data_IF_953968942007
#
_entry.id   IF_953968942007
#
_cell.length_a   1.000
_cell.length_b   1.000
_cell.length_c   1.000
_cell.angle_alpha   90.00
_cell.angle_beta   90.00
_cell.angle_gamma   90.00
#
_symmetry.space_group_name_H-M   'P 1'
#
loop_
_entity.id
_entity.type
_entity.pdbx_description
1 polymer ?
#
# COMPACT_ATOMS: atom_id res chain seq x y z
N UNK A 1 14.89 -11.15 2.12
CA UNK A 1 13.64 -10.90 1.97
C UNK A 1 12.58 -11.01 1.07
N UNK A 2 11.55 -11.89 0.96
CA UNK A 2 11.40 -12.26 -0.39
C UNK A 2 9.31 -11.29 -0.88
N UNK A 3 9.11 -10.82 0.21
CA UNK A 3 7.78 -9.86 -0.34
C UNK A 3 7.84 -8.69 1.37
N UNK A 4 7.74 -7.40 0.82
CA UNK A 4 7.11 -6.18 1.21
C UNK A 4 6.07 -5.83 0.99
N UNK A 5 5.16 -6.10 2.38
CA UNK A 5 4.17 -5.51 2.37
C UNK A 5 3.44 -4.15 3.10
N UNK A 6 2.87 -3.09 1.84
CA UNK A 6 2.44 -2.11 2.99
C UNK A 6 0.96 -1.69 2.84
N UNK A 7 0.67 -1.30 4.09
CA UNK A 7 -0.73 -0.95 4.28
C UNK A 7 -1.13 0.79 4.36
N UNK A 8 -2.22 0.72 4.06
CA UNK A 8 -2.89 2.18 4.73
C UNK A 8 -4.63 2.47 4.59
N UNK A 9 -5.36 3.25 5.20
CA UNK A 9 -6.61 3.41 5.26
C UNK A 9 -6.90 3.06 3.39
N UNK A 10 -8.08 3.13 3.33
CA UNK A 10 -8.48 3.06 1.49
C UNK A 10 -8.97 4.21 0.66
N UNK A 11 -8.94 5.77 1.78
CA UNK A 11 -9.11 6.64 1.52
C UNK A 11 -7.74 6.94 1.42
N UNK A 12 -6.67 7.07 2.06
CA UNK A 12 -5.20 7.65 2.12
C UNK A 12 -5.24 7.54 0.03
N UNK A 13 -5.08 7.88 -0.32
CA UNK A 13 -4.99 7.95 -1.74
C UNK A 13 -3.59 8.59 -2.38
N UNK A 14 -3.29 9.46 -0.99
CA UNK A 14 -1.41 9.90 -1.05
C UNK A 14 -0.60 8.91 -1.23
N UNK A 15 -0.76 8.28 0.04
CA UNK A 15 -0.18 6.68 0.57
C UNK A 15 0.08 5.96 -0.68
N UNK A 16 -1.30 5.63 -1.42
CA UNK A 16 -1.54 4.27 -2.46
C UNK A 16 -0.66 5.38 -3.78
N UNK A 17 -0.79 6.28 -4.01
CA UNK A 17 -0.05 6.39 -5.66
C UNK A 17 2.02 6.48 -5.15
N UNK A 18 1.55 6.72 -3.61
CA UNK A 18 3.65 6.16 -3.70
C UNK A 18 3.30 5.01 -3.49
N UNK A 19 2.95 3.95 -2.91
CA UNK A 19 3.04 2.31 -2.48
C UNK A 19 2.83 2.07 -4.52
N UNK A 20 2.22 2.73 -5.08
CA UNK A 20 2.13 2.35 -6.52
C UNK A 20 3.74 2.85 -6.96
N UNK A 21 4.33 3.96 -7.11
CA UNK A 21 5.25 4.64 -7.83
C UNK A 21 6.82 3.54 -7.12
N UNK A 22 6.46 3.21 -5.77
CA UNK A 22 7.56 2.71 -5.68
C UNK A 22 7.57 0.87 -6.12
N UNK A 23 6.41 0.25 -6.50
CA UNK A 23 6.30 -0.36 -7.50
C UNK A 23 5.67 -1.80 -6.40
N UNK A 24 4.96 -1.43 -5.68
CA UNK A 24 4.11 -1.95 -4.93
C UNK A 24 2.83 -2.56 -5.95
N UNK A 25 2.35 -3.25 -5.83
CA UNK A 25 0.51 -3.53 -6.21
C UNK A 25 -0.35 -3.96 -5.35
N UNK A 26 -1.46 -3.43 -5.46
CA UNK A 26 -2.61 -3.78 -4.69
C UNK A 26 -2.79 -5.29 -4.47
N UNK A 27 -2.84 -6.27 -3.11
CA UNK A 27 -3.37 -7.13 -2.78
C UNK A 27 -4.35 -7.81 -2.88
N UNK A 28 -5.04 -6.85 -1.59
CA UNK A 28 -6.29 -6.85 -0.61
C UNK A 28 -6.60 -5.90 -0.37
N UNK A 29 -7.99 -5.65 -0.07
CA UNK A 29 -8.96 -4.43 0.78
C UNK A 29 -9.27 -5.44 1.62
N UNK A 30 -9.65 -4.92 3.16
CA UNK A 30 -9.88 -6.03 3.77
C UNK A 30 -10.55 -4.87 5.03
N UNK A 31 -11.22 -5.32 6.15
CA UNK A 31 -11.73 -4.09 7.35
C UNK A 31 -10.76 -5.05 8.27
N UNK A 32 -10.62 -3.95 9.31
CA UNK A 32 -9.71 -4.62 10.16
C UNK A 32 -10.53 -3.57 11.91
N UNK A 33 -10.65 -4.62 12.53
CA UNK A 33 -11.29 -4.08 13.97
C UNK A 33 -10.72 -3.60 14.72
N UNK A 34 -10.68 -2.42 15.57
CA UNK A 34 -9.97 -1.54 16.34
C UNK A 34 -9.50 0.04 15.56
N UNK A 35 -10.41 0.08 14.77
CA UNK A 35 -9.70 1.61 13.85
C UNK A 35 -11.12 1.98 13.49
N UNK A 36 -12.28 2.26 14.84
CA UNK A 36 -13.30 3.02 14.28
C UNK A 36 -12.88 4.21 14.93
N UNK A 37 -11.84 4.43 16.09
CA UNK A 37 -11.58 6.09 16.04
C UNK A 37 -11.15 6.55 14.39
N UNK A 38 -10.65 5.97 13.58
CA UNK A 38 -9.70 6.83 12.78
C UNK A 38 -10.64 7.12 11.63
N UNK A 39 -11.04 8.56 11.41
CA UNK A 39 -11.26 8.99 10.31
C UNK A 39 -11.23 8.15 8.40
N UNK A 40 -12.51 7.85 8.03
CA UNK A 40 -12.47 6.93 7.18
C UNK A 40 -12.62 5.64 7.56
N UNK A 41 -12.13 5.25 8.48
CA UNK A 41 -12.31 3.40 9.17
C UNK A 41 -13.67 2.60 8.01
N UNK A 42 -14.95 2.92 8.07
CA UNK A 42 -15.72 2.37 7.23
C UNK A 42 -15.16 2.12 5.60
N UNK A 43 -14.31 2.69 5.10
CA UNK A 43 -13.67 2.35 4.07
C UNK A 43 -13.02 0.93 4.05
N UNK A 44 -12.03 0.75 5.50
CA UNK A 44 -11.39 -0.08 5.09
C UNK A 44 -9.66 0.28 4.79
N UNK A 45 -8.89 -1.06 4.57
CA UNK A 45 -7.27 -0.98 4.77
C UNK A 45 -7.49 -1.37 3.24
N UNK A 46 -6.23 -1.33 2.37
CA UNK A 46 -5.82 -1.77 1.64
C UNK A 46 -4.30 -1.93 1.54
N UNK A 47 -4.05 -3.59 1.39
CA UNK A 47 -2.84 -4.00 1.29
C UNK A 47 -2.12 -4.30 0.47
N UNK A 48 -0.98 -3.58 0.17
CA UNK A 48 0.26 -3.57 -1.07
C UNK A 48 1.02 -4.24 -0.82
N UNK A 49 1.65 -4.90 -1.99
CA UNK A 49 2.99 -5.85 -2.10
C UNK A 49 3.94 -5.72 -2.85
N UNK A 50 5.27 -5.71 -3.14
CA UNK A 50 6.28 -6.10 -3.59
C UNK A 50 6.98 -7.53 -3.41
N UNK A 51 7.20 -8.39 -4.39
CA UNK A 51 8.11 -9.41 -4.28
C UNK A 51 9.23 -9.39 -4.74
N UNK A 52 10.37 -9.80 -4.33
CA UNK A 52 11.56 -9.65 -4.72
C UNK A 52 11.77 -10.01 -6.11
N UNK A 53 11.28 -10.65 -6.95
CA UNK A 53 10.84 -10.98 -8.10
C UNK A 53 10.72 -9.85 -9.36
N UNK A 54 9.51 -9.00 -8.47
CA UNK A 54 9.08 -7.98 -9.07
C UNK A 54 10.35 -6.90 -8.60
N UNK A 55 11.11 -6.60 -8.04
CA UNK A 55 11.91 -5.28 -7.61
C UNK A 55 12.97 -5.27 -9.09
N UNK A 56 12.65 -4.21 -9.67
CA UNK A 56 13.37 -3.43 -10.47
C UNK A 56 14.57 -2.57 -9.82
N UNK A 57 15.80 -2.95 -10.20
CA UNK A 57 16.99 -2.24 -9.34
C UNK A 57 16.90 -0.53 -10.04
N UNK A 58 17.35 0.72 -9.97
CA UNK A 58 17.49 1.79 -10.60
C UNK A 58 16.06 2.77 -10.72
N UNK A 59 15.02 2.69 -10.77
CA UNK A 59 14.19 3.41 -11.01
C UNK A 59 14.10 4.84 -9.90
N UNK A 60 15.36 5.38 -11.27
CA UNK A 60 15.37 7.09 -10.40
C UNK A 60 13.89 7.49 -10.77
N UNK A 61 13.11 8.07 -9.92
CA UNK A 61 12.25 8.99 -9.75
C UNK A 61 12.54 10.58 -10.34
N UNK A 62 12.40 11.05 -11.19
CA UNK A 62 12.86 12.36 -11.47
C UNK A 62 11.86 13.22 -10.74
N UNK A 63 12.72 14.18 -10.30
CA UNK A 63 12.00 15.89 -9.79
C UNK A 63 10.43 16.23 -10.45
#
# INVERSE_FOLDING_TARGET
>A
MERVVAETMAVNLASRRVMEKSGLILTRTFRRDGLEAVDGFEHGVVEYALTRAGWAPGRVIPD
#
